data_IF_058717748110
#
_entry.id   IF_058717748110
#
_cell.length_a   1.000
_cell.length_b   1.000
_cell.length_c   1.000
_cell.angle_alpha   90.00
_cell.angle_beta   90.00
_cell.angle_gamma   90.00
#
_symmetry.space_group_name_H-M   'P 1'
#
loop_
_entity.id
_entity.type
_entity.pdbx_description
1 polymer ?
#
# COMPACT_ATOMS: atom_id res chain seq x y z
N UNK A 1 -32.99 32.02 -56.15
CA UNK A 1 -33.88 30.48 -56.03
C UNK A 1 -33.34 29.86 -56.30
N UNK A 2 -32.53 29.34 -55.47
CA UNK A 2 -31.18 28.29 -55.45
C UNK A 2 -31.49 27.49 -53.96
N UNK A 3 -32.52 26.61 -53.40
CA UNK A 3 -32.50 25.75 -52.39
C UNK A 3 -33.25 24.78 -52.44
N UNK A 4 -32.31 23.53 -53.04
CA UNK A 4 -32.84 22.16 -53.18
C UNK A 4 -31.65 21.04 -52.94
N UNK A 5 -31.50 20.21 -51.85
CA UNK A 5 -30.27 19.08 -51.83
C UNK A 5 -29.95 19.22 -50.33
N UNK A 6 -30.09 18.30 -49.36
CA UNK A 6 -29.75 17.66 -48.93
C UNK A 6 -30.73 17.46 -47.25
N UNK A 7 -31.73 16.73 -47.53
CA UNK A 7 -32.38 15.95 -47.03
C UNK A 7 -32.52 14.40 -47.27
N UNK A 8 -31.91 13.61 -46.65
CA UNK A 8 -31.83 12.15 -46.59
C UNK A 8 -30.70 11.30 -47.00
N UNK A 9 -30.40 11.48 -45.54
CA UNK A 9 -29.53 10.55 -44.53
C UNK A 9 -30.56 9.23 -44.17
N UNK A 10 -30.68 8.14 -44.89
CA UNK A 10 -31.23 6.91 -44.41
C UNK A 10 -31.12 6.48 -43.42
N UNK A 11 -31.96 6.37 -42.51
CA UNK A 11 -31.42 5.63 -41.49
C UNK A 11 -31.16 4.18 -41.31
N UNK A 12 -30.22 3.40 -41.20
CA UNK A 12 -30.19 2.35 -41.79
C UNK A 12 -31.73 0.82 -40.93
N UNK A 13 -31.89 0.42 -41.71
CA UNK A 13 -33.19 -0.08 -40.69
C UNK A 13 -33.10 -0.90 -39.87
N UNK A 14 -31.83 -1.29 -39.75
CA UNK A 14 -31.18 -2.20 -38.91
C UNK A 14 -30.99 -1.82 -37.23
N UNK A 15 -30.31 -0.20 -37.70
CA UNK A 15 -30.08 0.31 -36.06
C UNK A 15 -31.42 0.81 -35.84
N UNK A 16 -32.93 0.69 -36.34
CA UNK A 16 -33.98 1.40 -36.10
C UNK A 16 -34.91 -0.43 -35.37
N UNK A 17 -34.22 -1.00 -35.87
CA UNK A 17 -34.97 -2.28 -35.26
C UNK A 17 -34.25 -2.75 -33.79
N UNK A 18 -32.72 -2.34 -33.96
CA UNK A 18 -32.07 -2.74 -32.65
C UNK A 18 -32.75 -1.08 -31.29
N UNK A 19 -33.04 -0.57 -31.83
CA UNK A 19 -33.73 0.71 -31.16
C UNK A 19 -34.82 0.55 -30.42
N UNK A 20 -35.90 -0.23 -31.11
CA UNK A 20 -37.29 -0.88 -30.89
C UNK A 20 -37.03 -1.43 -29.50
N UNK A 21 -36.47 -2.99 -30.01
CA UNK A 21 -35.78 -4.03 -29.19
C UNK A 21 -34.87 -3.08 -27.47
N UNK A 22 -34.24 -2.56 -27.74
CA UNK A 22 -33.62 -1.38 -26.51
C UNK A 22 -34.70 -0.72 -25.93
N UNK A 23 -35.84 -0.13 -26.32
CA UNK A 23 -36.85 0.21 -25.80
C UNK A 23 -38.06 -0.59 -25.69
N UNK A 24 -38.32 -1.86 -25.64
CA UNK A 24 -39.08 -2.84 -25.39
C UNK A 24 -38.66 -3.71 -24.41
N UNK A 25 -37.43 -3.72 -24.21
CA UNK A 25 -36.81 -3.92 -22.28
C UNK A 25 -37.58 -3.39 -21.27
N UNK A 26 -38.23 -4.26 -20.04
CA UNK A 26 -38.89 -3.63 -19.19
C UNK A 26 -37.57 -3.24 -18.14
N UNK A 27 -38.41 -1.75 -17.95
CA UNK A 27 -37.79 -0.94 -17.03
C UNK A 27 -37.06 -1.46 -15.92
N UNK A 28 -35.79 -1.24 -15.73
CA UNK A 28 -35.12 -1.79 -14.68
C UNK A 28 -35.14 -1.79 -13.31
N UNK A 29 -35.56 -2.76 -11.94
CA UNK A 29 -36.46 -2.00 -11.21
C UNK A 29 -35.09 -1.30 -10.10
N UNK A 30 -35.50 -0.54 -9.93
CA UNK A 30 -34.52 0.49 -9.52
C UNK A 30 -34.70 0.30 -7.66
N UNK A 31 -33.68 0.58 -6.84
CA UNK A 31 -33.56 0.53 -5.37
C UNK A 31 -33.73 1.83 -4.35
N UNK A 32 -34.98 2.28 -4.53
CA UNK A 32 -35.42 3.45 -3.40
C UNK A 32 -34.80 3.61 -2.85
N UNK A 33 -34.86 2.65 -1.36
CA UNK A 33 -34.00 2.81 -0.27
C UNK A 33 -32.74 4.00 -0.25
N UNK A 34 -32.85 4.89 0.02
CA UNK A 34 -31.63 6.11 0.13
C UNK A 34 -30.99 5.86 1.25
N UNK A 35 -31.39 5.06 2.41
CA UNK A 35 -30.82 4.72 3.41
C UNK A 35 -29.40 3.14 3.18
N UNK A 36 -29.63 2.69 2.18
CA UNK A 36 -28.97 1.10 1.80
C UNK A 36 -28.06 2.09 1.46
N UNK A 37 -28.11 2.96 0.19
CA UNK A 37 -27.56 3.30 -0.68
C UNK A 37 -26.63 4.58 0.00
N UNK A 38 -26.70 5.26 0.96
CA UNK A 38 -25.50 5.78 1.57
C UNK A 38 -24.76 4.98 2.55
N UNK A 39 -24.85 3.81 2.92
CA UNK A 39 -24.64 2.97 4.19
C UNK A 39 -23.60 1.95 3.21
N UNK A 40 -24.20 1.78 2.14
CA UNK A 40 -23.22 0.39 1.05
C UNK A 40 -22.66 1.16 0.52
N UNK A 41 -22.14 2.62 0.20
CA UNK A 41 -21.54 3.71 -0.61
C UNK A 41 -20.31 3.70 1.28
N UNK A 42 -20.61 4.54 2.29
CA UNK A 42 -19.85 4.88 3.27
C UNK A 42 -19.27 3.41 3.66
N UNK A 43 -19.79 1.80 3.39
CA UNK A 43 -19.32 1.06 3.70
C UNK A 43 -17.59 0.86 2.14
N UNK A 44 -18.04 0.97 1.59
CA UNK A 44 -16.92 0.96 0.02
C UNK A 44 -15.87 2.17 0.69
N UNK A 45 -16.28 3.54 0.92
CA UNK A 45 -15.10 4.75 1.16
C UNK A 45 -14.82 4.02 2.38
N UNK A 46 -15.03 3.39 3.27
CA UNK A 46 -13.98 3.21 4.35
C UNK A 46 -12.89 2.05 3.91
N UNK A 47 -13.09 0.77 2.71
CA UNK A 47 -12.36 -0.23 2.01
C UNK A 47 -11.57 0.60 1.54
N UNK A 48 -11.96 1.81 0.84
CA UNK A 48 -10.87 2.93 -0.10
C UNK A 48 -10.20 3.14 0.58
N UNK A 49 -10.78 3.67 1.99
CA UNK A 49 -9.45 4.45 2.66
C UNK A 49 -8.48 3.70 3.70
N UNK A 50 -9.31 2.37 3.92
CA UNK A 50 -8.15 1.21 4.64
C UNK A 50 -7.33 0.80 3.44
N UNK A 51 -7.89 0.57 2.56
CA UNK A 51 -6.63 -0.38 1.67
C UNK A 51 -5.39 1.58 1.27
N UNK A 52 -6.09 2.41 1.01
CA UNK A 52 -5.07 3.66 0.88
C UNK A 52 -4.16 4.03 2.16
N UNK A 53 -4.72 3.85 3.51
CA UNK A 53 -3.52 3.83 4.31
C UNK A 53 -2.88 2.82 4.65
N UNK A 54 -3.19 1.64 4.30
CA UNK A 54 -2.49 0.29 4.22
C UNK A 54 -1.22 0.26 3.24
N UNK A 55 -1.96 0.77 1.95
CA UNK A 55 -0.67 0.91 0.87
C UNK A 55 0.44 2.04 1.36
N UNK A 56 0.28 2.80 1.52
CA UNK A 56 0.51 4.63 1.83
C UNK A 56 0.40 5.08 0.92
N UNK A 57 -0.69 4.77 0.03
CA UNK A 57 -0.70 5.88 -1.40
C UNK A 57 -1.57 7.14 -0.95
N UNK A 58 -1.52 7.99 -2.55
CA UNK A 58 -2.71 9.15 -2.55
C UNK A 58 -3.93 8.96 -3.30
N UNK A 59 -4.75 7.21 -3.26
CA UNK A 59 -5.88 6.87 -4.37
C UNK A 59 -6.73 7.92 -3.46
N UNK A 60 -6.90 7.78 -1.83
CA UNK A 60 -8.19 8.41 -1.43
C UNK A 60 -8.94 9.64 -2.14
N UNK A 61 -7.92 10.72 -2.61
CA UNK A 61 -7.86 11.79 -2.37
C UNK A 61 -8.94 11.89 -4.30
N UNK A 62 -8.72 10.70 -4.93
CA UNK A 62 -9.46 11.20 -5.48
C UNK A 62 -10.72 10.74 -5.70
N UNK A 63 -10.16 8.93 -5.56
CA UNK A 63 -11.14 8.07 -5.63
C UNK A 63 -12.88 8.24 -4.72
N UNK A 64 -12.42 8.47 -3.59
CA UNK A 64 -13.28 9.00 -2.53
C UNK A 64 -14.20 10.33 -3.20
N UNK A 65 -14.05 11.81 -3.79
CA UNK A 65 -14.62 12.33 -4.79
C UNK A 65 -15.34 11.82 -5.46
N UNK A 66 -14.54 11.03 -6.41
CA UNK A 66 -15.16 10.77 -7.88
C UNK A 66 -16.09 9.30 -7.33
N UNK A 67 -16.02 8.57 -6.75
CA UNK A 67 -17.11 7.49 -5.81
C UNK A 67 -18.02 8.07 -5.51
N UNK A 68 -18.46 9.19 -4.53
CA UNK A 68 -19.50 10.21 -4.14
C UNK A 68 -20.33 10.56 -5.49
N UNK A 69 -19.39 11.49 -6.23
CA UNK A 69 -19.63 12.23 -7.49
C UNK A 69 -20.44 11.07 -8.15
N UNK A 70 -19.97 10.11 -8.76
CA UNK A 70 -20.31 8.99 -9.23
C UNK A 70 -21.76 8.11 -8.73
N UNK A 71 -22.08 7.65 -7.41
CA UNK A 71 -23.11 7.31 -6.65
C UNK A 71 -24.25 8.30 -6.72
N UNK A 72 -23.70 10.15 -6.72
CA UNK A 72 -24.80 10.67 -6.80
C UNK A 72 -25.74 11.07 -8.12
N UNK A 73 -24.85 10.91 -9.08
CA UNK A 73 -24.84 11.13 -10.63
C UNK A 73 -26.32 9.64 -10.89
N UNK A 74 -25.43 8.58 -10.61
CA UNK A 74 -26.14 7.42 -10.20
C UNK A 74 -27.92 7.79 -10.07
N UNK A 75 -27.55 7.94 -8.86
CA UNK A 75 -29.25 8.86 -8.04
C UNK A 75 -30.19 9.33 -9.19
N UNK A 76 -29.75 10.95 -9.64
CA UNK A 76 -30.48 11.39 -10.40
C UNK A 76 -31.04 10.74 -11.91
N UNK A 77 -29.74 10.30 -12.38
CA UNK A 77 -29.89 8.96 -13.72
C UNK A 77 -30.80 7.75 -13.67
N UNK A 78 -30.98 7.40 -12.33
CA UNK A 78 -31.45 5.40 -11.77
C UNK A 78 -33.14 5.56 -12.86
N UNK A 79 -33.45 6.79 -13.21
CA UNK A 79 -34.73 6.62 -14.43
C UNK A 79 -34.63 6.51 -15.76
N UNK A 80 -33.67 7.09 -16.17
CA UNK A 80 -33.16 7.22 -17.36
C UNK A 80 -32.06 6.45 -18.13
N UNK A 81 -32.33 5.54 -19.36
CA UNK A 81 -31.53 4.42 -19.78
C UNK A 81 -30.57 5.42 -20.53
N UNK A 82 -29.22 5.78 -20.22
CA UNK A 82 -28.39 6.21 -20.77
C UNK A 82 -27.35 5.14 -20.82
N UNK A 83 -27.15 4.45 -22.53
CA UNK A 83 -26.50 3.59 -23.08
C UNK A 83 -24.76 4.05 -23.41
N UNK A 84 -24.95 5.49 -23.43
CA UNK A 84 -23.41 5.93 -23.93
C UNK A 84 -22.60 6.29 -22.49
N UNK A 85 -23.48 6.61 -21.42
CA UNK A 85 -22.83 6.42 -20.39
C UNK A 85 -22.31 4.84 -19.97
N UNK A 86 -22.60 4.01 -20.03
CA UNK A 86 -22.62 2.52 -19.67
C UNK A 86 -21.95 2.17 -20.61
N UNK A 87 -21.23 2.54 -21.93
CA UNK A 87 -20.41 2.23 -22.72
C UNK A 87 -19.16 2.94 -22.57
N UNK A 88 -18.91 4.83 -22.32
CA UNK A 88 -18.10 5.22 -21.65
C UNK A 88 -17.39 4.41 -20.74
N UNK A 89 -17.99 3.96 -19.42
CA UNK A 89 -17.87 3.13 -18.03
C UNK A 89 -16.90 2.11 -18.58
N UNK A 90 -17.74 0.92 -19.48
CA UNK A 90 -17.13 -0.07 -20.00
C UNK A 90 -15.68 0.04 -20.86
N UNK A 91 -15.99 1.21 -21.59
CA UNK A 91 -14.34 1.75 -22.10
C UNK A 91 -13.54 1.82 -20.59
N UNK A 92 -13.87 2.87 -20.04
CA UNK A 92 -12.75 3.09 -18.63
C UNK A 92 -12.64 1.86 -17.74
N UNK A 93 -13.48 0.69 -17.80
CA UNK A 93 -12.94 -0.48 -17.17
C UNK A 93 -12.00 -1.14 -18.13
N UNK A 94 -11.95 -1.14 -19.33
CA UNK A 94 -11.37 -2.03 -20.10
C UNK A 94 -9.37 -1.11 -20.12
N UNK A 95 -9.81 0.15 -20.06
CA UNK A 95 -8.19 1.05 -19.67
C UNK A 95 -7.91 0.31 -18.31
N UNK A 96 -8.78 0.72 -17.69
CA UNK A 96 -8.07 0.14 -15.91
C UNK A 96 -7.20 -1.04 -16.18
N UNK A 97 -7.96 -2.48 -16.92
CA UNK A 97 -7.67 -3.54 -16.94
C UNK A 97 -6.20 -3.04 -17.36
N UNK A 98 -6.27 -2.43 -18.98
CA UNK A 98 -4.92 -2.07 -19.43
C UNK A 98 -3.50 -1.50 -18.62
N UNK A 99 -4.22 -0.69 -17.82
CA UNK A 99 -3.20 -0.09 -16.46
C UNK A 99 -2.93 -1.03 -15.78
N UNK A 100 -3.56 -1.98 -15.19
CA UNK A 100 -3.23 -2.97 -14.54
C UNK A 100 -2.09 -4.14 -14.89
N UNK A 101 -2.11 -4.21 -16.32
CA UNK A 101 -1.56 -5.34 -16.90
C UNK A 101 -0.05 -4.52 -17.41
N UNK A 102 -0.11 -3.10 -17.79
CA UNK A 102 0.96 -2.50 -17.52
C UNK A 102 1.67 -2.41 -16.43
N UNK A 103 1.40 -1.85 -15.49
CA UNK A 103 1.32 -2.17 -14.19
C UNK A 103 2.18 -3.17 -13.15
N UNK A 104 1.16 -4.52 -13.68
CA UNK A 104 2.03 -5.64 -13.11
C UNK A 104 3.11 -6.21 -13.72
N UNK A 105 3.60 -5.81 -15.03
CA UNK A 105 4.77 -5.55 -15.54
C UNK A 105 5.42 -5.56 -15.13
N UNK A 106 5.45 -4.11 -14.57
CA UNK A 106 6.55 -3.62 -13.49
C UNK A 106 6.84 -3.50 -12.42
N UNK A 107 6.00 -4.63 -11.61
CA UNK A 107 5.86 -4.65 -10.38
C UNK A 107 5.90 -5.72 -10.24
N UNK A 108 6.06 -6.79 -11.08
CA UNK A 108 6.10 -8.16 -10.48
C UNK A 108 6.02 -9.19 -9.46
N UNK A 109 6.74 -8.37 -8.36
CA UNK A 109 7.09 -8.96 -7.05
C UNK A 109 5.81 -8.47 -6.30
N UNK A 110 5.49 -7.49 -6.49
CA UNK A 110 4.50 -7.01 -5.09
C UNK A 110 2.50 -6.86 -5.83
N UNK A 111 2.46 -8.07 -6.63
CA UNK A 111 1.18 -8.19 -7.14
C UNK A 111 -0.10 -7.38 -6.52
N UNK A 112 0.19 -7.32 -5.25
CA UNK A 112 -1.16 -6.83 -4.20
C UNK A 112 -1.45 -5.07 -4.29
N UNK A 113 -0.15 -4.68 -4.33
CA UNK A 113 -1.02 -2.96 -4.38
C UNK A 113 -1.36 -2.55 -5.85
N UNK A 114 -0.76 -3.30 -6.84
CA UNK A 114 -1.45 -2.71 -8.47
C UNK A 114 -3.20 -3.60 -8.77
N UNK A 115 -2.78 -5.09 -7.71
CA UNK A 115 -4.64 -5.69 -7.76
C UNK A 115 -5.54 -4.81 -6.76
N UNK A 116 -5.00 -3.89 -5.67
CA UNK A 116 -6.03 -3.03 -4.63
C UNK A 116 -6.06 -1.36 -5.50
N UNK A 117 -5.10 -0.83 -6.15
CA UNK A 117 -5.58 -0.15 -7.27
C UNK A 117 -6.84 -0.25 -8.65
N UNK A 118 -6.32 -1.29 -9.03
CA UNK A 118 -7.34 -2.11 -10.30
C UNK A 118 -8.83 -1.81 -9.42
N UNK A 119 -8.83 -2.29 -8.28
CA UNK A 119 -10.28 -2.65 -7.20
C UNK A 119 -10.66 -1.53 -6.98
N UNK A 120 -10.13 -0.72 -6.88
CA UNK A 120 -10.59 0.82 -6.20
C UNK A 120 -11.38 1.57 -7.87
N UNK A 121 -10.32 1.45 -8.84
CA UNK A 121 -10.28 2.27 -10.51
C UNK A 121 -11.93 1.39 -10.72
N UNK A 122 -12.12 0.49 -10.18
CA UNK A 122 -13.16 -0.49 -10.51
C UNK A 122 -14.18 0.26 -9.81
N UNK A 123 -14.05 0.01 -8.75
CA UNK A 123 -14.99 0.42 -7.97
C UNK A 123 -15.70 1.84 -8.25
N UNK A 124 -14.60 3.05 -8.81
CA UNK A 124 -15.45 4.18 -8.55
C UNK A 124 -15.78 3.99 -10.20
N UNK A 125 -15.44 3.45 -11.35
CA UNK A 125 -16.47 3.47 -12.32
C UNK A 125 -17.40 2.42 -11.86
N UNK A 126 -17.46 1.62 -11.19
CA UNK A 126 -18.89 0.94 -10.96
C UNK A 126 -20.06 1.57 -10.19
N UNK A 127 -19.65 2.55 -9.60
CA UNK A 127 -20.35 4.05 -8.50
C UNK A 127 -20.97 4.82 -9.43
N UNK A 128 -20.76 5.25 -10.58
CA UNK A 128 -21.84 5.49 -11.71
C UNK A 128 -22.91 4.93 -12.56
N UNK A 129 -22.76 3.37 -11.98
CA UNK A 129 -23.90 2.94 -12.77
C UNK A 129 -24.85 1.76 -12.11
N UNK A 130 -25.19 2.48 -10.90
CA UNK A 130 -25.87 2.04 -9.34
C UNK A 130 -27.44 1.98 -9.37
N UNK A 131 -27.99 1.30 -10.61
CA UNK A 131 -29.98 1.70 -11.18
C UNK A 131 -30.27 0.33 -10.26
N UNK A 132 -29.84 -0.72 -10.09
CA UNK A 132 -30.33 -1.78 -9.13
C UNK A 132 -29.71 -2.32 -8.00
N UNK A 133 -30.65 -2.90 -7.49
CA UNK A 133 -30.08 -3.37 -6.24
C UNK A 133 -28.80 -4.60 -5.97
N UNK A 134 -28.71 -5.30 -6.95
CA UNK A 134 -28.28 -6.18 -7.18
C UNK A 134 -26.43 -5.21 -7.56
N UNK A 135 -26.32 -4.59 -7.95
CA UNK A 135 -25.75 -3.47 -8.42
C UNK A 135 -24.52 -2.92 -7.08
N UNK A 136 -25.78 -2.69 -6.32
CA UNK A 136 -25.63 -1.99 -4.60
C UNK A 136 -24.83 -3.30 -3.87
N UNK A 137 -25.47 -4.46 -4.41
CA UNK A 137 -24.96 -5.54 -3.87
C UNK A 137 -23.00 -6.41 -4.17
N UNK A 138 -22.94 -6.42 -5.32
CA UNK A 138 -21.19 -5.97 -6.07
C UNK A 138 -20.68 -4.52 -5.33
N UNK A 139 -21.08 -3.77 -5.24
CA UNK A 139 -20.57 -2.76 -3.98
C UNK A 139 -20.47 -3.06 -2.75
N UNK A 140 -21.05 -3.82 -2.26
CA UNK A 140 -21.06 -4.09 -0.87
C UNK A 140 -19.99 -4.98 -0.87
N UNK A 141 -19.43 -6.45 -1.47
CA UNK A 141 -18.53 -7.33 -1.99
C UNK A 141 -17.81 -6.43 -2.27
N UNK A 142 -17.36 -5.39 -3.39
CA UNK A 142 -16.21 -4.90 -3.51
C UNK A 142 -15.44 -4.15 -2.20
N UNK A 143 -16.48 -3.73 -1.42
CA UNK A 143 -15.80 -2.73 -0.60
C UNK A 143 -15.70 -4.23 0.72
N UNK A 144 -16.03 -5.44 0.75
CA UNK A 144 -15.24 -6.45 1.36
C UNK A 144 -14.09 -6.79 1.01
N UNK A 145 -13.97 -6.85 0.23
CA UNK A 145 -12.62 -7.40 -0.94
C UNK A 145 -11.25 -6.36 -0.56
N UNK A 146 -12.10 -5.17 -0.70
CA UNK A 146 -10.74 -3.84 -0.32
C UNK A 146 -10.37 -3.91 1.07
N UNK A 147 -11.24 -4.36 2.11
CA UNK A 147 -10.88 -4.40 3.50
C UNK A 147 -9.85 -5.32 3.75
N UNK A 148 -10.13 -6.94 2.51
CA UNK A 148 -9.45 -7.82 2.81
C UNK A 148 -7.98 -7.78 2.08
N UNK A 149 -8.09 -6.83 1.11
CA UNK A 149 -6.61 -6.65 0.47
C UNK A 149 -6.19 -5.83 1.23
N UNK A 150 -6.61 -4.66 2.18
CA UNK A 150 -5.71 -3.85 2.92
C UNK A 150 -5.27 -4.66 4.14
N UNK A 151 -5.91 -5.40 4.62
CA UNK A 151 -5.65 -6.48 5.95
C UNK A 151 -4.22 -7.26 5.57
N UNK A 152 -4.07 -7.36 4.55
CA UNK A 152 -2.64 -7.96 4.04
C UNK A 152 -1.22 -7.41 3.62
N UNK A 153 -1.91 -5.83 3.53
CA UNK A 153 -0.66 -4.72 3.38
C UNK A 153 -0.53 -4.09 4.36
N UNK A 154 -1.25 -4.37 5.33
CA UNK A 154 -1.50 -3.14 6.50
C UNK A 154 -0.26 -3.71 7.37
N UNK A 155 0.44 -2.39 7.96
CA UNK A 155 1.24 -2.37 8.92
C UNK A 155 0.99 -2.15 10.15
N UNK A 156 0.20 -1.15 10.48
CA UNK A 156 -0.51 0.08 11.49
C UNK A 156 -1.65 -0.85 12.01
N UNK A 157 -1.79 -0.31 14.14
CA UNK A 157 -2.75 -0.55 14.56
C UNK A 157 -3.66 0.19 13.94
N UNK A 158 -3.71 1.19 13.16
CA UNK A 158 -5.02 2.13 12.35
C UNK A 158 -5.58 1.39 11.86
N UNK A 159 -5.04 0.13 11.04
CA UNK A 159 -6.05 -0.52 10.37
C UNK A 159 -7.43 -1.51 11.35
N UNK A 160 -6.86 -1.42 12.45
CA UNK A 160 -7.49 -2.55 13.52
C UNK A 160 -8.81 -1.15 13.26
N UNK A 161 -8.55 0.16 13.38
CA UNK A 161 -9.64 1.27 13.79
C UNK A 161 -10.76 1.60 12.68
N UNK A 162 -10.32 1.19 11.16
CA UNK A 162 -10.84 1.60 9.98
C UNK A 162 -11.37 -0.15 9.78
N UNK A 163 -10.65 -0.99 10.55
CA UNK A 163 -11.81 -2.49 10.68
C UNK A 163 -12.76 -2.35 11.18
N UNK A 164 -12.85 -2.00 12.83
CA UNK A 164 -13.91 -1.67 13.57
C UNK A 164 -15.03 -0.42 12.97
N UNK A 165 -14.09 0.43 11.77
CA UNK A 165 -15.45 1.26 11.36
C UNK A 165 -16.34 0.73 10.35
N UNK A 166 -15.18 -0.35 9.49
CA UNK A 166 -16.19 -1.04 8.51
C UNK A 166 -17.30 -1.95 8.88
N UNK A 167 -16.87 -2.74 9.90
CA UNK A 167 -17.74 -4.00 10.65
C UNK A 167 -19.02 -3.46 11.37
N UNK A 168 -18.71 -1.40 12.01
CA UNK A 168 -19.44 -0.99 12.87
C UNK A 168 -20.80 -0.26 11.30
N UNK A 169 -20.70 -0.46 10.11
CA UNK A 169 -21.19 -0.02 9.10
C UNK A 169 -21.95 -1.05 8.42
N UNK A 170 -20.70 -2.19 8.23
CA UNK A 170 -21.53 -3.48 7.65
C UNK A 170 -23.06 -4.38 8.29
N UNK A 171 -22.81 -4.03 9.53
CA UNK A 171 -23.85 -4.41 10.08
C UNK A 171 -25.18 -4.01 9.66
N UNK A 172 -25.16 -2.64 10.04
CA UNK A 172 -26.91 -2.20 9.71
C UNK A 172 -26.65 -2.48 8.03
N UNK A 173 -26.04 -2.53 7.19
CA UNK A 173 -26.03 -2.05 5.59
C UNK A 173 -26.27 -3.81 5.68
N UNK A 174 -26.22 -5.09 5.83
CA UNK A 174 -26.45 -6.36 6.07
C UNK A 174 -27.98 -6.69 6.43
N UNK A 175 -28.27 -6.18 7.72
CA UNK A 175 -29.75 -6.21 8.15
C UNK A 175 -30.67 -4.81 7.21
N UNK A 176 -30.42 -4.29 6.12
CA UNK A 176 -31.27 -3.45 5.35
C UNK A 176 -31.72 -4.25 4.07
N UNK A 177 -30.54 -4.65 3.41
CA UNK A 177 -29.95 -5.74 2.51
C UNK A 177 -31.29 -6.49 2.63
N UNK A 178 -31.05 -7.72 3.68
CA UNK A 178 -31.88 -8.33 3.74
C UNK A 178 -33.35 -8.41 3.82
N UNK A 179 -33.79 -7.10 4.08
CA UNK A 179 -34.98 -6.54 4.52
C UNK A 179 -35.49 -5.89 3.42
N UNK A 180 -34.82 -5.49 2.58
CA UNK A 180 -35.03 -5.07 1.20
C UNK A 180 -34.98 -6.30 0.46
N UNK A 181 -34.65 -7.56 0.51
CA UNK A 181 -34.62 -9.02 -0.06
C UNK A 181 -35.70 -9.58 -0.04
N UNK A 182 -36.89 -9.19 1.35
CA UNK A 182 -37.69 -9.67 1.57
C UNK A 182 -39.17 -8.77 0.91
N UNK A 183 -38.65 -7.82 0.44
CA UNK A 183 -39.85 -7.15 -0.16
C UNK A 183 -40.53 -5.99 1.06
N UNK A 184 -40.04 -5.79 1.93
CA UNK A 184 -41.25 -5.52 3.42
C UNK A 184 -40.42 -3.81 3.49
N UNK A 185 -40.00 -2.95 1.79
CA UNK A 185 -39.98 -1.83 1.98
C UNK A 185 -41.14 -0.90 1.48
N UNK A 186 -42.32 -1.51 2.09
CA UNK A 186 -43.26 -0.50 2.10
C UNK A 186 -44.08 -0.08 3.24
N UNK A 187 -43.33 -0.58 4.86
CA UNK A 187 -44.22 0.02 5.74
C UNK A 187 -43.82 1.70 6.33
N UNK A 188 -44.64 2.33 5.58
CA UNK A 188 -44.45 4.00 6.11
C UNK A 188 -44.48 4.19 7.37
N UNK A 189 -43.48 4.00 8.52
CA UNK A 189 -43.67 4.70 9.87
C UNK A 189 -41.88 4.48 10.61
N UNK A 190 -41.32 5.55 10.59
CA UNK A 190 -40.19 5.49 11.18
C UNK A 190 -39.14 4.95 11.15
N UNK A 191 -38.01 5.73 10.35
CA UNK A 191 -36.68 5.26 9.77
C UNK A 191 -35.89 4.27 10.68
N UNK A 192 -35.83 4.42 11.85
CA UNK A 192 -34.87 4.35 12.80
C UNK A 192 -35.19 2.94 13.89
N UNK A 193 -36.79 3.28 13.98
CA UNK A 193 -36.62 2.20 15.47
C UNK A 193 -37.45 1.44 15.30
N UNK A 194 -38.35 1.58 14.44
CA UNK A 194 -38.83 -0.25 13.89
C UNK A 194 -38.41 -0.85 12.58
N UNK A 195 -36.55 -0.55 12.32
CA UNK A 195 -35.90 -0.98 11.41
C UNK A 195 -35.19 -2.03 11.50
N UNK A 196 -35.41 -2.24 12.63
CA UNK A 196 -34.37 -3.96 13.53
C UNK A 196 -33.47 -2.99 13.65
N UNK A 197 -32.95 -1.69 13.19
CA UNK A 197 -31.84 -1.20 13.94
C UNK A 197 -31.39 -0.52 15.10
N UNK A 198 -32.33 -1.29 15.81
CA UNK A 198 -31.87 -1.08 17.56
C UNK A 198 -30.19 -0.89 17.69
N UNK A 199 -29.43 0.17 18.70
CA UNK A 199 -28.97 -0.35 18.65
C UNK A 199 -27.50 -0.90 19.78
N UNK A 200 -28.70 -1.67 20.51
CA UNK A 200 -28.28 -2.24 21.29
C UNK A 200 -28.25 -3.84 20.65
N UNK A 201 -29.17 -3.96 19.89
CA UNK A 201 -28.89 -5.37 19.22
C UNK A 201 -27.83 -5.22 18.26
N UNK A 202 -27.58 -4.24 17.27
CA UNK A 202 -26.28 -4.17 16.81
C UNK A 202 -25.09 -3.93 17.64
N UNK A 203 -25.38 -3.51 18.64
CA UNK A 203 -23.82 -3.42 19.13
C UNK A 203 -23.61 -4.76 20.26
N UNK A 204 -24.69 -5.89 20.56
CA UNK A 204 -24.27 -6.80 21.23
C UNK A 204 -23.48 -7.92 19.77
N UNK A 205 -24.39 -7.75 18.68
CA UNK A 205 -24.28 -8.44 17.54
C UNK A 205 -22.50 -8.58 16.86
N UNK A 206 -21.86 -7.20 17.10
CA UNK A 206 -20.99 -6.78 16.80
C UNK A 206 -19.92 -6.76 18.35
N UNK A 207 -20.22 -7.39 19.21
CA UNK A 207 -19.33 -8.18 20.04
C UNK A 207 -19.56 -9.06 20.25
N UNK A 208 -20.46 -10.08 19.94
CA UNK A 208 -20.53 -11.47 19.46
C UNK A 208 -19.46 -11.78 18.46
N UNK A 209 -19.60 -10.94 16.98
CA UNK A 209 -18.65 -11.61 15.69
C UNK A 209 -17.26 -11.12 16.24
N UNK A 210 -16.52 -9.69 17.15
CA UNK A 210 -15.44 -9.61 17.81
C UNK A 210 -15.30 -10.69 18.45
N UNK A 211 -15.48 -10.68 19.53
CA UNK A 211 -15.74 -12.18 20.86
C UNK A 211 -15.62 -13.73 19.74
N UNK A 212 -15.85 -13.85 19.17
CA UNK A 212 -15.67 -14.92 18.29
C UNK A 212 -14.82 -14.59 17.03
N UNK A 213 -14.49 -13.63 16.57
CA UNK A 213 -13.48 -13.20 16.00
C UNK A 213 -11.72 -13.14 16.33
N UNK A 214 -11.65 -12.91 17.54
CA UNK A 214 -10.46 -12.82 18.65
C UNK A 214 -10.66 -14.24 19.21
N UNK A 215 -11.59 -14.91 19.87
CA UNK A 215 -11.00 -16.46 20.14
C UNK A 215 -10.59 -17.21 19.22
N UNK A 216 -11.57 -17.36 17.43
CA UNK A 216 -10.99 -18.20 16.51
C UNK A 216 -9.13 -17.53 16.52
N UNK A 217 -9.13 -16.29 16.23
CA UNK A 217 -7.49 -15.56 16.32
C UNK A 217 -7.04 -16.20 17.63
N UNK A 218 -7.36 -16.43 18.74
CA UNK A 218 -6.22 -17.35 19.97
C UNK A 218 -5.85 -18.19 19.41
N UNK A 219 -6.90 -18.75 19.00
CA UNK A 219 -6.67 -20.44 18.92
C UNK A 219 -6.49 -21.31 17.57
N UNK A 220 -6.31 -20.17 16.40
CA UNK A 220 -6.16 -20.47 15.09
C UNK A 220 -4.64 -20.67 15.26
N UNK A 221 -3.93 -21.67 14.97
CA UNK A 221 -2.37 -22.02 15.03
C UNK A 221 -1.89 -22.10 14.04
N UNK A 222 -0.73 -20.91 14.45
CA UNK A 222 0.05 -19.99 13.16
C UNK A 222 0.74 -20.95 12.47
N UNK A 223 0.33 -22.09 11.63
CA UNK A 223 0.96 -22.56 10.90
C UNK A 223 1.95 -22.16 9.96
N UNK A 224 3.23 -22.24 9.72
CA UNK A 224 3.80 -21.63 8.30
C UNK A 224 3.33 -22.21 6.93
N UNK A 225 2.31 -21.69 6.62
CA UNK A 225 1.74 -21.84 5.14
C UNK A 225 2.57 -21.91 4.15
N UNK A 226 2.34 -22.90 3.22
CA UNK A 226 2.77 -23.41 2.00
C UNK A 226 3.55 -22.24 1.67
N UNK A 227 5.18 -22.59 1.06
CA UNK A 227 5.78 -21.81 1.10
C UNK A 227 6.12 -21.76 -0.47
N UNK A 228 5.05 -21.24 -0.94
CA UNK A 228 5.22 -20.60 -2.61
C UNK A 228 5.69 -19.09 -1.86
N UNK A 229 7.16 -19.14 -1.69
CA UNK A 229 7.88 -17.80 -1.45
C UNK A 229 8.11 -16.39 -2.24
N UNK A 230 6.61 -15.72 -2.87
CA UNK A 230 6.63 -14.63 -3.10
C UNK A 230 7.06 -13.49 -2.76
N UNK A 231 8.05 -13.29 -1.96
CA UNK A 231 8.73 -12.40 -0.78
C UNK A 231 8.17 -11.19 -1.68
N UNK A 232 8.17 -10.04 -0.89
CA UNK A 232 7.55 -8.73 -1.58
C UNK A 232 8.90 -7.96 -1.23
N UNK A 233 9.19 -8.20 -2.59
CA UNK A 233 11.19 -7.80 -3.05
C UNK A 233 10.21 -6.64 -4.21
N UNK A 234 11.48 -4.93 -4.17
CA UNK A 234 11.05 -3.99 -4.37
C UNK A 234 11.57 -4.03 -5.92
N UNK A 235 11.00 -3.89 -6.69
CA UNK A 235 11.33 -3.98 -8.31
C UNK A 235 12.77 -3.41 -8.65
N UNK A 236 13.86 -4.17 -9.63
CA UNK A 236 14.96 -3.92 -9.24
C UNK A 236 15.33 -3.00 -10.04
N UNK A 237 16.11 -1.93 -9.49
CA UNK A 237 16.96 -0.84 -9.21
C UNK A 237 18.14 -0.70 -10.24
N UNK A 238 18.38 -0.07 -11.46
CA UNK A 238 19.83 0.04 -11.95
C UNK A 238 20.50 1.39 -11.77
N UNK A 239 21.57 1.17 -10.99
CA UNK A 239 22.18 2.17 -10.48
C UNK A 239 23.29 2.21 -11.87
N UNK A 240 23.11 3.51 -11.98
CA UNK A 240 23.80 3.82 -13.61
C UNK A 240 25.63 4.19 -12.87
N UNK A 241 25.39 4.48 -11.59
CA UNK A 241 26.99 4.76 -10.92
C UNK A 241 27.33 3.52 -10.64
N UNK A 242 28.34 3.29 -10.72
CA UNK A 242 29.47 2.20 -10.20
C UNK A 242 29.45 2.13 -8.50
N UNK A 243 29.30 0.59 -8.17
CA UNK A 243 29.14 0.68 -6.50
C UNK A 243 30.47 0.81 -6.30
N UNK A 244 30.52 1.51 -5.34
CA UNK A 244 31.62 1.04 -4.35
C UNK A 244 31.21 0.82 -2.51
N UNK A 245 31.94 -0.27 -2.67
CA UNK A 245 31.83 -1.10 -1.61
C UNK A 245 32.43 -0.79 -0.66
N UNK A 246 33.13 -0.03 -0.83
CA UNK A 246 34.06 0.81 0.28
C UNK A 246 33.60 2.07 1.01
N UNK A 247 32.50 2.97 0.50
CA UNK A 247 32.06 4.05 1.20
C UNK A 247 30.42 4.05 1.80
N UNK A 248 30.48 4.12 2.53
CA UNK A 248 29.50 4.23 3.67
C UNK A 248 28.51 5.70 3.65
N UNK A 249 27.88 6.33 2.84
CA UNK A 249 26.61 7.24 2.64
C UNK A 249 25.59 7.42 3.42
N UNK A 250 25.58 8.34 4.05
CA UNK A 250 24.60 9.13 5.23
C UNK A 250 24.01 10.46 4.63
N UNK A 251 23.22 10.25 4.02
CA UNK A 251 22.17 11.53 3.61
C UNK A 251 22.36 12.79 4.43
N UNK A 252 22.37 12.34 5.60
CA UNK A 252 22.35 13.60 6.78
C UNK A 252 24.18 14.07 7.15
N UNK A 253 24.87 13.56 6.29
CA UNK A 253 26.37 13.56 7.07
C UNK A 253 27.17 13.61 5.32
N UNK A 254 26.54 13.95 4.49
CA UNK A 254 27.41 13.86 2.77
C UNK A 254 28.30 15.04 3.27
N UNK A 255 29.43 15.02 3.18
CA UNK A 255 30.42 15.98 2.78
C UNK A 255 30.17 16.64 1.09
N UNK A 256 29.46 17.78 1.51
CA UNK A 256 29.70 18.73 0.17
C UNK A 256 31.23 18.91 -0.12
N UNK A 257 31.88 17.83 -0.60
CA UNK A 257 33.20 18.86 -1.17
C UNK A 257 33.15 19.34 -2.39
N UNK A 258 33.93 20.59 -1.41
CA UNK A 258 34.18 21.79 -2.58
C UNK A 258 34.66 20.89 -3.52
N UNK A 259 33.81 21.44 -5.04
CA UNK A 259 34.20 21.60 -6.42
C UNK A 259 34.67 23.23 -6.41
N UNK A 260 36.10 23.43 -5.55
CA UNK A 260 36.15 24.73 -5.82
C UNK A 260 37.87 25.32 -5.32
N UNK A 261 38.34 24.75 -6.64
CA UNK A 261 39.97 25.55 -6.70
C UNK A 261 39.32 26.95 -6.10
N UNK A 262 39.81 27.14 -4.71
CA UNK A 262 39.81 29.01 -4.40
C UNK A 262 40.24 28.45 -2.86
N UNK A 263 41.46 29.16 -2.58
CA UNK A 263 42.08 29.49 -1.33
C UNK A 263 40.94 30.88 -0.57
N UNK A 264 40.66 30.52 0.33
CA UNK A 264 39.72 30.88 1.22
C UNK A 264 39.50 31.05 2.32
N UNK A 265 40.43 31.75 3.10
CA UNK A 265 39.89 32.33 4.82
C UNK A 265 38.83 32.44 4.89
N UNK A 266 38.15 31.36 6.19
CA UNK A 266 36.94 32.02 6.30
C UNK A 266 36.31 30.87 7.25
N UNK A 267 36.43 31.54 8.15
CA UNK A 267 34.82 30.77 9.26
C UNK A 267 34.36 30.15 9.49
N UNK A 268 34.73 29.37 10.83
CA UNK A 268 34.00 28.23 11.58
C UNK A 268 32.78 28.12 11.28
N UNK A 269 32.61 27.43 10.18
CA UNK A 269 31.54 26.59 9.85
C UNK A 269 31.27 25.02 10.54
N UNK A 270 30.08 25.58 11.48
CA UNK A 270 29.63 24.54 12.51
C UNK A 270 29.69 23.12 11.68
N UNK A 271 30.90 22.18 11.57
CA UNK A 271 30.46 21.12 10.90
C UNK A 271 29.98 19.70 11.23
N UNK A 272 28.73 19.68 10.48
CA UNK A 272 27.77 18.88 11.35
C UNK A 272 28.62 17.78 11.01
N UNK A 273 28.38 16.65 12.00
CA UNK A 273 29.43 15.20 11.92
C UNK A 273 30.46 15.21 11.60
N UNK A 274 31.17 15.94 11.69
CA UNK A 274 32.87 15.91 11.81
C UNK A 274 32.82 14.74 13.02
N UNK A 275 33.46 13.09 12.13
CA UNK A 275 34.33 12.36 12.55
C UNK A 275 35.31 12.32 13.48
N UNK A 276 35.53 13.84 13.88
CA UNK A 276 36.98 14.04 14.53
C UNK A 276 36.02 15.64 15.10
N UNK A 277 36.98 15.93 16.40
CA UNK A 277 36.33 17.28 16.93
C UNK A 277 34.78 17.21 17.83
N UNK A 278 34.87 18.64 18.20
CA UNK A 278 33.54 19.16 18.83
C UNK A 278 32.96 19.52 17.66
N UNK A 279 31.77 18.88 17.59
CA UNK A 279 30.64 18.75 16.56
C UNK A 279 28.87 19.02 17.08
N UNK A 280 28.48 19.27 16.01
CA UNK A 280 26.68 18.99 16.75
C UNK A 280 26.23 18.40 16.02
N UNK A 281 25.11 17.08 16.75
CA UNK A 281 24.69 15.95 15.73
C UNK A 281 23.28 16.52 14.92
N UNK A 282 23.12 15.95 14.09
CA UNK A 282 22.42 16.21 13.15
C UNK A 282 20.84 15.37 13.42
N UNK A 283 19.93 16.21 14.00
CA UNK A 283 18.31 16.02 14.17
C UNK A 283 17.84 14.63 13.83
N UNK A 284 17.84 14.58 12.76
CA UNK A 284 17.28 13.74 11.67
C UNK A 284 17.92 11.73 11.03
N UNK A 285 19.24 12.21 11.11
CA UNK A 285 20.03 11.16 11.08
C UNK A 285 21.04 11.16 11.90
N UNK A 286 21.59 9.32 11.91
CA UNK A 286 21.97 8.44 13.06
C UNK A 286 23.66 8.98 12.72
N UNK A 287 24.09 9.60 13.47
CA UNK A 287 25.61 9.81 13.20
C UNK A 287 26.66 8.32 13.25
N UNK A 288 25.74 7.31 13.74
CA UNK A 288 26.74 6.38 13.97
C UNK A 288 26.87 5.64 12.27
N UNK A 289 26.04 6.16 11.48
CA UNK A 289 25.67 5.41 10.20
C UNK A 289 26.99 5.82 9.30
N UNK A 290 28.41 5.50 9.76
CA UNK A 290 29.05 6.34 8.73
C UNK A 290 30.42 5.61 9.05
N UNK A 291 31.69 5.33 8.68
CA UNK A 291 32.95 5.03 8.35
C UNK A 291 33.65 5.34 10.36
N UNK A 292 33.12 6.63 10.83
CA UNK A 292 33.81 6.96 11.92
C UNK A 292 32.29 7.27 12.79
N UNK A 293 32.35 6.87 14.26
CA UNK A 293 31.38 7.80 14.92
C UNK A 293 31.99 8.78 16.26
N UNK A 294 31.34 9.79 15.99
CA UNK A 294 32.46 10.70 16.79
C UNK A 294 31.53 10.90 18.43
N UNK A 295 32.07 10.62 19.48
CA UNK A 295 30.83 10.42 20.74
C UNK A 295 31.23 11.70 21.23
N UNK A 296 31.94 12.68 21.14
CA UNK A 296 31.88 14.15 21.31
C UNK A 296 30.74 14.86 21.15
N UNK A 297 30.06 14.19 20.09
CA UNK A 297 28.94 14.95 19.55
C UNK A 297 27.75 15.46 20.61
N UNK A 298 26.88 16.57 20.35
CA UNK A 298 26.20 17.34 21.36
C UNK A 298 24.84 17.70 20.29
N UNK A 299 23.67 16.74 21.61
CA UNK A 299 22.54 17.13 20.86
C UNK A 299 21.34 15.74 20.85
N UNK A 300 20.53 15.64 20.65
CA UNK A 300 19.59 14.64 20.98
C UNK A 300 18.85 14.46 19.64
N UNK A 301 18.69 13.36 19.13
CA UNK A 301 17.82 12.70 18.07
C UNK A 301 16.35 12.72 17.85
N UNK A 302 15.61 13.62 16.93
CA UNK A 302 14.15 13.29 17.38
C UNK A 302 13.95 11.81 16.73
N UNK A 303 12.46 11.79 17.76
CA UNK A 303 11.90 10.23 17.13
C UNK A 303 11.03 10.48 15.86
N UNK A 304 12.18 9.15 14.87
CA UNK A 304 11.66 9.32 13.68
C UNK A 304 11.56 8.09 13.25
N UNK A 305 10.42 7.41 12.70
CA UNK A 305 10.01 6.07 12.02
C UNK A 305 11.25 6.10 10.83
N UNK A 306 12.25 5.28 10.94
CA UNK A 306 12.80 4.83 9.55
C UNK A 306 12.49 3.92 8.90
N UNK A 307 12.05 2.58 9.41
CA UNK A 307 12.24 1.27 9.31
C UNK A 307 10.67 0.32 10.01
N UNK A 308 10.47 -0.21 9.36
CA UNK A 308 9.31 -1.12 9.99
C UNK A 308 9.76 -2.64 9.67
N UNK A 309 10.21 -3.57 10.77
CA UNK A 309 10.57 -4.84 11.13
C UNK A 309 9.76 -5.93 10.68
N UNK A 310 9.07 -7.06 10.09
CA UNK A 310 8.55 -8.16 10.40
C UNK A 310 9.14 -9.06 10.61
N UNK A 311 9.70 -10.02 11.64
CA UNK A 311 10.01 -11.12 11.99
C UNK A 311 9.78 -12.41 12.87
N UNK A 312 9.72 -13.08 12.55
CA UNK A 312 9.57 -14.56 13.31
C UNK A 312 10.59 -14.88 14.61
N UNK A 313 11.03 -14.02 14.65
CA UNK A 313 11.96 -14.22 15.62
C UNK A 313 12.46 -13.04 16.44
N UNK A 314 12.81 -12.64 17.87
CA UNK A 314 12.99 -11.48 18.20
C UNK A 314 14.58 -11.77 18.23
N UNK A 315 15.44 -10.39 17.94
CA UNK A 315 16.96 -10.52 17.79
C UNK A 315 17.39 -9.12 17.79
N UNK A 316 18.70 -8.89 17.70
CA UNK A 316 19.85 -7.64 17.11
C UNK A 316 19.77 -7.74 15.85
N UNK A 317 19.17 -6.68 15.24
CA UNK A 317 19.45 -6.16 13.92
C UNK A 317 20.94 -5.59 13.97
N UNK A 318 21.68 -5.87 13.05
CA UNK A 318 23.26 -5.25 13.00
C UNK A 318 22.94 -4.59 11.87
N UNK A 319 23.58 -3.65 12.02
CA UNK A 319 24.14 -2.41 11.11
C UNK A 319 25.71 -1.84 10.33
N UNK A 320 26.30 -1.84 12.15
CA UNK A 320 27.80 -1.50 11.57
C UNK A 320 28.58 -1.92 12.67
N UNK A 321 29.21 -2.25 12.34
CA UNK A 321 30.55 -2.51 13.61
C UNK A 321 32.02 -1.86 13.63
N UNK A 322 32.35 -1.32 14.57
CA UNK A 322 33.69 -0.82 14.19
C UNK A 322 34.53 -1.26 15.24
N UNK A 323 35.70 -1.05 14.69
CA UNK A 323 36.82 -1.95 15.21
C UNK A 323 38.25 -1.10 16.42
N UNK A 324 38.50 -0.19 15.51
CA UNK A 324 39.19 0.98 16.13
C UNK A 324 38.99 2.05 16.59
N UNK A 325 39.08 1.86 18.04
CA UNK A 325 39.11 3.31 19.00
C UNK A 325 40.22 4.66 18.99
N UNK A 326 39.59 5.46 18.64
CA UNK A 326 40.53 6.58 18.65
C UNK A 326 40.46 8.01 19.50
N UNK A 327 40.07 7.08 20.97
CA UNK A 327 39.91 8.22 21.73
C UNK A 327 38.87 9.72 21.80
N UNK A 328 37.75 9.77 20.79
CA UNK A 328 36.92 10.30 20.74
C UNK A 328 35.95 9.78 20.01
N UNK A 329 35.74 8.57 19.96
CA UNK A 329 34.87 7.87 18.80
C UNK A 329 35.60 6.60 18.19
N UNK A 330 35.16 5.88 17.26
CA UNK A 330 35.53 4.59 16.86
C UNK A 330 35.60 4.58 15.14
N UNK A 331 36.29 3.90 14.49
CA UNK A 331 36.40 3.95 12.77
C UNK A 331 36.03 2.56 12.86
N UNK A 332 36.12 2.28 11.38
CA UNK A 332 36.15 0.99 10.55
C UNK A 332 37.01 1.23 10.22
N UNK A 333 38.05 0.03 10.58
CA UNK A 333 39.51 0.06 9.95
C UNK A 333 39.78 -0.62 8.78
N UNK A 334 39.07 -1.65 8.73
CA UNK A 334 39.27 -2.57 7.31
C UNK A 334 37.62 -2.71 6.49
N UNK A 335 37.36 -1.35 5.94
CA UNK A 335 36.66 -0.67 5.57
C UNK A 335 37.34 -0.88 3.42
N UNK A 336 38.25 -1.04 3.24
CA UNK A 336 38.71 -1.07 2.22
C UNK A 336 38.48 -2.42 1.50
N UNK A 337 38.57 -3.27 2.74
CA UNK A 337 38.62 -4.91 1.96
C UNK A 337 37.17 -5.78 2.38
N UNK A 338 36.27 -4.27 1.98
CA UNK A 338 34.54 -4.68 1.60
C UNK A 338 34.46 -5.80 0.06
N UNK A 339 34.05 -7.14 0.32
CA UNK A 339 33.77 -7.66 -1.12
C UNK A 339 32.56 -7.53 -1.26
N UNK A 340 32.43 -6.95 -2.90
CA UNK A 340 31.39 -7.29 -3.80
C UNK A 340 31.10 -8.29 -3.85
N UNK A 341 29.61 -8.60 -3.77
CA UNK A 341 28.66 -9.62 -4.16
C UNK A 341 27.49 -9.56 -4.75
N UNK A 342 28.04 -10.28 -6.63
CA UNK A 342 26.90 -9.99 -7.61
C UNK A 342 25.74 -11.00 -7.97
N UNK A 343 24.68 -10.33 -7.84
CA UNK A 343 23.93 -11.95 -8.19
C UNK A 343 23.52 -11.89 -9.77
N UNK A 344 22.72 -12.82 -10.45
CA UNK A 344 22.27 -12.61 -11.92
C UNK A 344 21.10 -12.07 -11.74
N UNK A 345 21.18 -11.04 -13.22
CA UNK A 345 20.07 -9.80 -12.96
C UNK A 345 18.84 -10.73 -13.52
N UNK A 346 18.08 -11.76 -13.25
CA UNK A 346 16.91 -12.26 -13.23
C UNK A 346 16.55 -12.75 -12.47
N UNK A 347 17.45 -13.18 -11.20
CA UNK A 347 17.14 -13.00 -9.35
C UNK A 347 17.19 -12.54 -8.95
N UNK A 348 16.30 -11.80 -8.27
CA UNK A 348 16.55 -10.65 -6.56
C UNK A 348 17.17 -11.38 -5.85
N UNK A 349 17.98 -12.67 -5.71
CA UNK A 349 18.57 -13.28 -4.31
C UNK A 349 20.15 -12.87 -4.60
N UNK A 350 20.70 -13.09 -3.78
CA UNK A 350 22.10 -13.04 -2.86
C UNK A 350 22.16 -13.97 -2.06
N UNK A 351 23.13 -14.85 -2.14
CA UNK A 351 23.32 -15.82 -1.73
C UNK A 351 25.10 -15.00 -0.88
N UNK A 352 24.49 -15.48 0.78
CA UNK A 352 25.42 -14.62 1.87
C UNK A 352 26.62 -16.09 2.09
N UNK A 353 28.00 -15.86 2.32
CA UNK A 353 28.70 -16.87 2.99
C UNK A 353 28.30 -16.63 4.42
N UNK A 354 27.84 -18.17 4.71
CA UNK A 354 28.20 -18.10 6.08
C UNK A 354 29.10 -19.47 6.67
N UNK A 355 29.28 -18.94 8.04
CA UNK A 355 30.36 -19.71 8.57
C UNK A 355 29.80 -21.20 8.81
N UNK A 356 30.34 -22.58 8.47
CA UNK A 356 29.80 -23.93 9.08
C UNK A 356 29.76 -24.04 10.50
N UNK A 357 28.68 -23.98 10.63
CA UNK A 357 28.28 -24.43 12.86
C UNK A 357 27.60 -26.00 12.45
N UNK A 358 27.63 -26.32 13.37
CA UNK A 358 27.06 -27.75 13.90
C UNK A 358 25.68 -27.85 14.47
N UNK A 359 25.95 -26.20 15.37
CA UNK A 359 24.22 -25.87 16.18
C UNK A 359 23.11 -25.91 15.65
N UNK A 360 21.94 -26.48 16.37
CA UNK A 360 20.82 -26.63 15.39
C UNK A 360 20.31 -25.17 15.15
N UNK A 361 20.15 -25.23 14.19
CA UNK A 361 19.61 -23.69 12.95
C UNK A 361 18.23 -23.61 13.25
N UNK A 362 17.42 -22.43 13.09
CA UNK A 362 16.39 -22.00 12.92
C UNK A 362 16.41 -21.48 11.59
N UNK A 363 15.36 -21.38 10.83
CA UNK A 363 15.27 -20.30 9.68
C UNK A 363 14.53 -19.64 9.81
N UNK A 364 14.56 -18.00 10.01
CA UNK A 364 13.85 -17.22 10.09
C UNK A 364 14.09 -15.81 8.82
N UNK A 365 12.52 -15.68 8.56
CA UNK A 365 11.91 -14.80 7.46
C UNK A 365 11.98 -13.46 8.22
N UNK A 366 12.77 -12.20 7.51
CA UNK A 366 12.78 -10.86 7.92
C UNK A 366 11.86 -10.35 6.74
N UNK A 367 11.39 -9.38 6.92
CA UNK A 367 11.05 -8.21 6.22
C UNK A 367 10.95 -6.36 6.64
N UNK A 368 12.02 -5.78 5.65
CA UNK A 368 12.15 -4.60 6.47
C UNK A 368 11.71 -3.96 5.46
N UNK A 369 10.16 -2.80 5.79
CA UNK A 369 10.01 -2.01 5.18
C UNK A 369 10.63 -0.19 5.55
N UNK A 370 11.39 0.38 4.25
CA UNK A 370 11.66 1.41 4.52
C UNK A 370 11.29 2.54 4.35
N UNK A 371 10.75 3.40 5.23
CA UNK A 371 9.91 4.60 5.12
C UNK A 371 10.57 5.94 5.22
N UNK A 372 12.05 6.23 6.06
CA UNK A 372 12.02 7.32 5.34
C UNK A 372 13.58 6.87 4.56
N UNK A 373 14.45 8.05 4.12
CA UNK A 373 15.78 8.17 3.49
C UNK A 373 16.87 7.31 4.47
N UNK A 374 17.32 6.38 4.27
CA UNK A 374 18.25 5.34 4.92
C UNK A 374 19.80 5.50 4.19
N UNK A 375 20.84 5.52 4.82
CA UNK A 375 21.96 5.41 4.24
C UNK A 375 22.31 3.95 3.93
N UNK A 376 23.13 3.92 2.61
CA UNK A 376 23.06 2.39 2.04
C UNK A 376 24.27 1.57 2.85
N UNK A 377 23.22 0.78 3.65
CA UNK A 377 23.27 -0.05 4.63
C UNK A 377 22.15 -0.86 5.11
N UNK A 378 22.64 -1.98 4.59
CA UNK A 378 21.23 -3.13 4.93
C UNK A 378 21.33 -3.85 6.59
N UNK A 379 20.30 -3.51 7.27
CA UNK A 379 20.40 -4.10 8.75
C UNK A 379 19.71 -5.53 8.46
N UNK A 380 20.29 -6.51 9.28
CA UNK A 380 20.03 -8.01 9.32
C UNK A 380 20.10 -8.51 10.79
N UNK A 381 19.53 -9.85 10.74
CA UNK A 381 19.61 -10.71 11.97
C UNK A 381 21.31 -10.72 11.62
N UNK A 382 22.19 -11.40 12.91
CA UNK A 382 23.30 -12.64 12.61
C UNK A 382 23.23 -13.56 11.47
N UNK A 383 24.35 -13.77 10.16
CA UNK A 383 24.75 -14.30 9.64
C UNK A 383 23.16 -14.94 8.45
N UNK A 384 22.93 -13.99 7.63
CA UNK A 384 21.57 -13.83 6.52
C UNK A 384 22.12 -14.53 5.75
N UNK A 385 21.44 -15.78 5.33
CA UNK A 385 22.22 -17.06 4.47
C UNK A 385 20.98 -16.17 2.58
N UNK A 386 20.01 -15.64 2.62
CA UNK A 386 19.70 -15.19 1.15
C UNK A 386 19.01 -14.15 2.07
N UNK A 387 19.70 -13.15 1.15
CA UNK A 387 19.35 -11.89 0.84
C UNK A 387 18.49 -11.09 -0.14
N UNK A 388 17.37 -10.51 -0.40
CA UNK A 388 16.19 -10.49 -0.84
C UNK A 388 16.68 -8.48 -1.45
N UNK A 389 17.02 -8.26 -2.39
CA UNK A 389 17.37 -6.92 -2.49
C UNK A 389 17.50 -6.35 -4.32
N UNK A 390 16.55 -5.12 -4.61
CA UNK A 390 16.85 -4.79 -5.58
C UNK A 390 17.73 -4.50 -6.06
N UNK A 391 19.14 -4.28 -6.07
CA UNK A 391 20.24 -3.79 -6.61
C UNK A 391 21.55 -4.93 -7.40
N UNK A 392 21.89 -5.12 -7.91
CA UNK A 392 22.68 -6.06 -8.85
C UNK A 392 24.05 -6.98 -7.76
N UNK A 393 24.13 -5.31 -7.13
CA UNK A 393 25.27 -5.22 -6.43
C UNK A 393 25.19 -5.24 -4.86
N UNK A 394 25.77 -5.93 -3.71
CA UNK A 394 25.68 -5.07 -2.69
C UNK A 394 27.03 -5.43 -1.96
N UNK A 395 27.57 -5.08 -0.86
CA UNK A 395 28.99 -5.09 -0.21
C UNK A 395 28.81 -5.51 0.93
N UNK A 396 29.54 -6.64 1.24
CA UNK A 396 30.05 -7.52 2.03
C UNK A 396 31.27 -7.40 2.71
N UNK A 397 31.38 -6.56 4.20
CA UNK A 397 32.34 -6.40 4.77
C UNK A 397 33.15 -7.71 5.78
N UNK A 398 34.43 -7.64 5.76
CA UNK A 398 34.71 -8.74 6.75
C UNK A 398 34.37 -8.98 8.03
N UNK A 399 33.57 -8.21 8.71
CA UNK A 399 32.80 -7.91 10.08
C UNK A 399 31.64 -8.29 9.98
N UNK A 400 31.11 -8.51 8.96
CA UNK A 400 29.79 -9.08 8.11
C UNK A 400 28.55 -7.81 7.84
N UNK A 401 29.06 -6.78 8.10
CA UNK A 401 27.85 -6.02 7.66
C UNK A 401 27.80 -5.79 6.06
N UNK A 402 26.20 -5.62 5.68
CA UNK A 402 26.26 -5.18 4.54
C UNK A 402 24.97 -3.87 4.13
N UNK A 403 25.91 -3.44 2.69
CA UNK A 403 25.40 -2.34 2.18
C UNK A 403 24.96 -2.28 0.46
#
# INVERSE_FOLDING_TARGET
MLNLGLDRVRALPIVNRFRQRIHDLPSPETEDSVLLRILAQAMVLVGIVATDVAASTQMSVWAIPLSIAGATWSWYRRRKRNISVKFGIAIGMLLALAAFFVGLRAELNDTRLVLAELLVQLQVLHSFDLPRRKDLGYSMVIGLILIGVASTVSQTMTFGLLLLLFLTIALPVLVLDYRSRLGLSSLRRSPLRQAGLSPKRLSRFLLVILGLGLTIFAFLPRLPGYQLRTFPVSAQINLQQAFDSSRIVNPGYVRTGNIGNGSGNGSTTTTTGAGTGPGKLDEEFYYGFNNRINQNLRGALKPKIVLRVRSQAEGFWRVLAFDRYLGQGWEISRNDQAQTIQRPGWSYQFFLPRPVTLNRTKEIVQTFTVVSELPNLIPALMQPKELYFPTQEIGLDPDGNLR
#
